data_IF_041350509278
#
_entry.id   IF_041350509278
#
_cell.length_a   1.000
_cell.length_b   1.000
_cell.length_c   1.000
_cell.angle_alpha   90.00
_cell.angle_beta   90.00
_cell.angle_gamma   90.00
#
_symmetry.space_group_name_H-M   'P 1'
#
loop_
_entity.id
_entity.type
_entity.pdbx_description
1 polymer ?
#
# COMPACT_ATOMS: atom_id res chain seq x y z
N UNK A 1 18.84 -30.36 19.36
CA UNK A 1 18.50 -28.80 18.83
C UNK A 1 17.98 -28.33 18.03
N UNK A 2 16.66 -28.24 18.56
CA UNK A 2 14.79 -27.99 17.58
C UNK A 2 15.39 -26.73 17.17
N UNK A 3 15.48 -26.59 15.39
CA UNK A 3 15.08 -25.31 14.97
C UNK A 3 13.29 -25.31 15.00
N UNK A 4 12.84 -25.02 15.68
CA UNK A 4 11.65 -23.90 15.95
C UNK A 4 11.52 -23.19 15.11
N UNK A 5 11.27 -23.47 13.83
CA UNK A 5 10.93 -22.43 12.73
C UNK A 5 9.57 -21.46 13.46
N UNK A 6 9.62 -20.66 14.34
CA UNK A 6 8.41 -20.07 15.30
C UNK A 6 8.60 -18.83 14.30
N UNK A 7 7.52 -18.29 13.99
CA UNK A 7 6.84 -17.36 12.64
C UNK A 7 7.02 -16.24 14.09
N UNK A 8 7.58 -15.06 13.69
CA UNK A 8 7.76 -14.03 14.76
C UNK A 8 6.59 -13.08 14.20
N UNK A 9 5.24 -13.79 14.02
CA UNK A 9 3.74 -12.80 13.72
C UNK A 9 4.06 -11.19 14.18
N UNK A 10 4.23 -11.08 15.69
CA UNK A 10 4.33 -9.82 16.28
C UNK A 10 4.80 -8.90 15.37
N UNK A 11 6.41 -8.99 14.77
CA UNK A 11 7.09 -8.66 14.05
C UNK A 11 6.80 -8.26 12.94
N UNK A 12 6.20 -9.10 12.02
CA UNK A 12 6.02 -9.12 10.58
C UNK A 12 4.51 -8.19 11.05
N UNK A 13 3.39 -8.70 11.59
CA UNK A 13 2.34 -7.82 11.82
C UNK A 13 2.61 -6.36 12.02
N UNK A 14 3.55 -6.01 12.89
CA UNK A 14 3.96 -4.80 13.25
C UNK A 14 4.41 -3.88 11.52
N UNK A 15 5.36 -4.48 11.36
CA UNK A 15 5.55 -4.29 9.58
C UNK A 15 4.83 -4.00 8.74
N UNK A 16 4.32 -4.91 8.76
CA UNK A 16 2.76 -4.22 7.39
C UNK A 16 2.17 -3.12 8.23
N UNK A 17 1.63 -3.03 9.47
CA UNK A 17 0.88 -2.05 9.89
C UNK A 17 1.82 -0.57 9.63
N UNK A 18 3.05 -0.56 9.80
CA UNK A 18 3.80 0.61 9.42
C UNK A 18 3.70 0.92 8.01
N UNK A 19 3.88 -0.01 7.05
CA UNK A 19 3.99 -0.08 5.63
C UNK A 19 2.53 0.56 5.08
N UNK A 20 1.52 -0.20 5.56
CA UNK A 20 0.12 0.42 5.37
C UNK A 20 -0.23 1.88 5.92
N UNK A 21 0.18 2.47 7.11
CA UNK A 21 0.16 3.53 7.86
C UNK A 21 1.02 4.29 6.47
N UNK A 22 2.25 4.28 6.24
CA UNK A 22 3.41 4.93 5.31
C UNK A 22 2.29 5.53 3.87
N UNK A 23 1.64 3.92 3.40
CA UNK A 23 0.72 4.10 2.02
C UNK A 23 -0.13 4.81 2.29
N UNK A 24 -0.85 5.02 3.14
CA UNK A 24 -2.07 5.97 3.63
C UNK A 24 -1.85 7.43 4.10
N UNK A 25 -0.27 7.56 4.55
CA UNK A 25 0.28 8.91 4.25
C UNK A 25 0.34 9.03 3.03
N UNK A 26 0.63 8.62 1.82
CA UNK A 26 0.92 8.75 0.63
C UNK A 26 -0.09 9.57 0.20
N UNK A 27 -0.21 11.02 0.06
CA UNK A 27 -1.46 11.88 -0.30
C UNK A 27 -0.75 13.14 -1.35
N UNK A 28 -0.93 12.81 -3.08
CA UNK A 28 -0.61 13.37 -4.15
C UNK A 28 -1.34 14.78 -4.10
N UNK A 29 -1.10 15.74 -3.53
CA UNK A 29 -1.80 16.74 -4.33
C UNK A 29 -2.30 17.36 -5.69
N UNK A 30 -3.32 16.59 -6.12
CA UNK A 30 -3.84 16.83 -7.54
C UNK A 30 -4.08 18.28 -7.78
N UNK A 31 -3.64 19.33 -8.82
CA UNK A 31 -3.78 20.24 -9.49
C UNK A 31 -4.43 21.06 -9.38
N UNK A 32 -5.36 22.19 -8.63
CA UNK A 32 -6.65 22.29 -8.78
C UNK A 32 -7.04 22.67 -10.18
N UNK A 33 -8.09 22.29 -10.44
CA UNK A 33 -8.83 22.14 -12.19
C UNK A 33 -8.50 23.22 -12.45
N UNK A 34 -8.65 24.27 -11.53
CA UNK A 34 -8.62 26.30 -11.88
C UNK A 34 -6.92 26.61 -11.74
N UNK A 35 -5.95 25.81 -11.27
CA UNK A 35 -4.57 26.38 -11.06
C UNK A 35 -3.84 26.90 -11.94
N UNK A 36 -4.40 26.69 -13.36
CA UNK A 36 -3.57 27.44 -14.53
C UNK A 36 -4.31 29.10 -14.66
N UNK A 37 -5.82 29.30 -13.92
CA UNK A 37 -6.47 30.39 -14.24
C UNK A 37 -6.97 30.36 -15.46
N UNK A 38 -6.94 31.55 -16.52
CA UNK A 38 -7.41 31.73 -17.75
C UNK A 38 -5.96 31.24 -18.77
N UNK A 39 -5.40 30.82 -18.48
CA UNK A 39 -3.90 30.41 -19.31
C UNK A 39 -4.01 29.00 -19.82
N UNK A 40 -4.57 29.20 -21.30
CA UNK A 40 -4.74 28.39 -22.36
C UNK A 40 -3.80 27.82 -23.22
N UNK A 41 -2.62 27.98 -22.55
CA UNK A 41 -0.84 27.59 -23.27
C UNK A 41 -1.56 26.39 -23.39
N UNK A 42 -0.75 25.39 -24.64
CA UNK A 42 -0.79 24.15 -24.89
C UNK A 42 0.20 23.20 -23.31
N UNK A 43 1.31 23.99 -23.13
CA UNK A 43 1.99 23.37 -22.20
C UNK A 43 1.01 23.24 -20.94
N UNK A 44 -0.26 24.29 -20.76
CA UNK A 44 -0.45 24.17 -19.53
C UNK A 44 -1.51 23.04 -19.59
N UNK A 45 -2.00 22.69 -21.07
CA UNK A 45 -2.96 21.62 -21.02
C UNK A 45 -2.35 20.59 -20.58
N UNK A 46 -1.08 19.77 -21.46
CA UNK A 46 -0.47 19.02 -21.41
C UNK A 46 0.08 18.55 -20.06
N UNK A 47 0.43 19.96 -18.70
CA UNK A 47 1.09 19.45 -17.87
C UNK A 47 -0.71 19.16 -16.65
N UNK A 48 -1.55 19.77 -16.94
CA UNK A 48 -2.48 19.06 -16.69
C UNK A 48 -3.33 17.35 -16.77
N UNK A 49 -2.84 17.48 -18.16
CA UNK A 49 -3.18 15.89 -18.56
C UNK A 49 -1.92 15.08 -18.09
N UNK A 50 -0.72 15.59 -17.46
CA UNK A 50 0.38 14.61 -16.98
C UNK A 50 -0.01 14.44 -15.70
N UNK A 51 -0.22 15.21 -14.58
CA UNK A 51 -0.88 15.43 -13.36
C UNK A 51 -1.88 14.47 -12.94
N UNK A 52 -3.09 14.37 -13.73
CA UNK A 52 -4.04 13.66 -13.86
C UNK A 52 -3.67 12.24 -14.20
N UNK A 53 -2.98 11.87 -14.67
CA UNK A 53 -2.53 10.52 -15.25
C UNK A 53 -1.60 9.92 -14.24
N UNK A 54 -0.30 10.82 -13.49
CA UNK A 54 0.60 10.35 -12.53
C UNK A 54 -0.57 9.97 -11.32
N UNK A 55 -1.63 11.19 -11.29
CA UNK A 55 -2.72 10.96 -9.73
C UNK A 55 -3.20 9.03 -9.79
N UNK A 56 -3.62 8.73 -11.23
CA UNK A 56 -4.37 7.76 -11.72
C UNK A 56 -3.19 6.40 -11.51
N UNK A 57 -2.20 6.91 -11.62
CA UNK A 57 -1.43 5.66 -11.45
C UNK A 57 -0.58 5.55 -10.18
N UNK A 58 -0.54 6.26 -9.46
CA UNK A 58 -0.18 6.24 -7.79
C UNK A 58 -1.54 5.66 -7.08
N UNK A 59 -2.88 6.10 -7.69
CA UNK A 59 -3.75 5.43 -6.91
C UNK A 59 -4.12 4.17 -7.37
N UNK A 60 -3.92 3.58 -8.77
CA UNK A 60 -3.67 2.25 -8.36
C UNK A 60 -2.84 1.38 -8.55
N UNK A 61 -1.69 1.72 -8.19
CA UNK A 61 -0.33 1.50 -7.68
C UNK A 61 -0.35 1.35 -5.71
N UNK A 62 -1.22 2.59 -5.30
CA UNK A 62 -1.94 2.19 -3.72
C UNK A 62 -2.64 1.18 -3.67
N UNK A 63 -3.52 0.97 -4.55
CA UNK A 63 -4.31 0.06 -4.37
C UNK A 63 -4.03 -1.39 -4.33
N UNK A 64 -2.89 -2.01 -5.52
CA UNK A 64 -2.42 -2.98 -5.27
C UNK A 64 -1.26 -3.05 -3.63
N UNK A 65 -0.56 -2.58 -3.84
CA UNK A 65 0.31 -1.86 -2.33
C UNK A 65 -0.86 -2.45 -1.02
N UNK A 66 -1.98 -1.82 -1.36
CA UNK A 66 -2.73 -2.43 -0.21
C UNK A 66 -3.36 -3.80 -0.40
N UNK A 67 -3.97 -4.30 -1.12
CA UNK A 67 -4.16 -5.39 -1.20
C UNK A 67 -3.12 -6.61 -1.26
N UNK A 68 -1.95 -6.49 -1.48
CA UNK A 68 -0.59 -7.06 -1.29
C UNK A 68 -0.82 -7.18 0.48
N UNK A 69 -0.51 -6.45 1.18
CA UNK A 69 -0.49 -5.91 2.12
C UNK A 69 -1.51 -7.07 3.39
N UNK A 70 -2.95 -6.66 2.71
CA UNK A 70 -3.83 -7.57 3.39
C UNK A 70 -3.44 -9.54 3.08
N UNK A 71 -3.24 -9.61 1.91
CA UNK A 71 -3.28 -10.73 1.43
C UNK A 71 -1.92 -11.69 2.30
N UNK A 72 -1.27 -10.81 2.59
CA UNK A 72 0.47 -10.80 3.53
C UNK A 72 -0.43 -11.24 4.43
N UNK A 73 -1.00 -10.47 5.34
CA UNK A 73 -1.59 -10.80 6.60
C UNK A 73 -2.16 -11.47 7.01
N UNK A 74 -3.51 -12.10 5.88
CA UNK A 74 -4.09 -12.90 5.96
C UNK A 74 -3.08 -14.39 5.78
N UNK A 75 -2.47 -14.60 4.78
CA UNK A 75 -1.15 -15.68 4.84
C UNK A 75 -0.28 -15.96 6.36
N UNK A 76 0.08 -15.06 7.31
CA UNK A 76 0.80 -14.44 8.09
C UNK A 76 -0.16 -15.56 9.23
N UNK A 77 -1.94 -14.75 9.33
CA UNK A 77 -2.46 -14.99 10.14
C UNK A 77 -2.54 -16.74 10.19
N UNK A 78 -2.73 -17.20 9.14
CA UNK A 78 -2.74 -18.55 8.38
C UNK A 78 -2.11 -19.43 9.05
N UNK A 79 -0.60 -19.16 8.45
CA UNK A 79 0.61 -19.93 9.41
C UNK A 79 0.82 -19.95 10.91
N UNK A 80 0.17 -19.06 11.39
CA UNK A 80 -0.24 -18.75 13.00
C UNK A 80 -1.19 -19.88 13.59
N UNK A 81 -1.62 -20.03 12.76
CA UNK A 81 -3.09 -20.75 13.38
C UNK A 81 -2.63 -22.42 12.93
N UNK A 82 -2.32 -22.60 11.79
CA UNK A 82 -1.22 -23.90 11.39
C UNK A 82 -0.66 -24.20 12.69
N UNK A 83 0.15 -23.46 12.96
CA UNK A 83 1.62 -23.68 13.87
C UNK A 83 1.17 -23.97 15.33
N UNK A 84 -0.08 -23.17 15.72
CA UNK A 84 -1.16 -23.35 16.87
C UNK A 84 -1.71 -24.78 16.88
N UNK A 85 -2.65 -25.03 15.89
CA UNK A 85 -2.82 -26.53 15.77
C UNK A 85 -2.08 -27.74 15.66
N UNK A 86 -0.82 -27.51 15.16
CA UNK A 86 0.34 -28.45 15.31
C UNK A 86 0.79 -28.37 16.73
N UNK A 87 0.91 -27.86 17.30
CA UNK A 87 1.01 -28.05 19.34
C UNK A 87 0.11 -28.64 19.84
N UNK A 88 -0.84 -28.97 19.90
CA UNK A 88 -2.14 -29.13 20.06
C UNK A 88 -2.59 -30.74 20.03
N UNK A 89 -1.57 -31.31 19.12
CA UNK A 89 -1.74 -32.68 18.81
C UNK A 89 -0.66 -33.17 19.53
#
# INVERSE_FOLDING_TARGET
MELEIKLKHDAVISQLFKTKTALEALTLNTPAKNAAGSNKLDFTSHWLEREEEIAELVKGYTAIAQKSIEDTNAGVDLMKHQDEAMIRK
#
